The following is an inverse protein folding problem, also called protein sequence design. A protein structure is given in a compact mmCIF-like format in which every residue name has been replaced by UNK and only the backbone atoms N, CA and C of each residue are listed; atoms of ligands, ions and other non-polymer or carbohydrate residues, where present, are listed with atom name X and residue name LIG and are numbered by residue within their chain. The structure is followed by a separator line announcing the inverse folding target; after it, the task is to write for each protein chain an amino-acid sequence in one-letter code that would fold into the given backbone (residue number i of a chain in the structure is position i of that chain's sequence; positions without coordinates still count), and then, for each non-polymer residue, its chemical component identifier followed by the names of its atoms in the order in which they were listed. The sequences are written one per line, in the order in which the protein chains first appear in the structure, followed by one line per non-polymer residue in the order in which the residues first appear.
data_IF_322605309851
#
_entry.id   IF_322605309851
#
_cell.length_a   1.000
_cell.length_b   1.000
_cell.length_c   1.000
_cell.angle_alpha   90.00
_cell.angle_beta   90.00
_cell.angle_gamma   90.00
#
_symmetry.space_group_name_H-M   'P 1'
#
loop_
_entity.id
_entity.type
_entity.pdbx_description
1 polymer ?
#
# COMPACT_ATOMS: atom_id res chain seq x y z
N UNK A 1 23.89 -3.79 -21.61
CA UNK A 1 22.20 -4.12 -20.85
C UNK A 1 22.04 -2.20 -20.74
N UNK A 2 21.67 -1.56 -21.70
CA UNK A 2 21.16 -0.17 -21.82
C UNK A 2 19.67 -0.29 -20.45
N UNK A 3 20.04 -0.21 -19.52
CA UNK A 3 19.18 0.26 -18.39
C UNK A 3 18.59 1.42 -18.65
N UNK A 4 17.51 1.40 -19.34
CA UNK A 4 16.65 2.68 -19.66
C UNK A 4 16.54 3.43 -18.16
N UNK A 5 16.82 4.02 -17.79
CA UNK A 5 16.61 4.81 -15.98
C UNK A 5 15.06 5.37 -16.33
N UNK A 6 14.40 5.97 -17.57
CA UNK A 6 12.97 5.91 -17.96
C UNK A 6 12.26 5.24 -17.82
N UNK A 7 12.40 3.65 -18.11
CA UNK A 7 11.61 2.40 -17.85
C UNK A 7 11.89 2.51 -16.64
N UNK A 8 13.10 2.62 -15.73
CA UNK A 8 12.77 2.17 -14.03
C UNK A 8 11.90 3.35 -13.11
N UNK A 9 12.07 4.38 -13.90
CA UNK A 9 11.07 5.19 -12.83
C UNK A 9 10.02 4.92 -12.90
N UNK A 10 9.14 5.07 -14.55
CA UNK A 10 7.93 4.60 -14.82
C UNK A 10 7.47 3.01 -14.15
N UNK A 11 8.56 2.18 -14.04
CA UNK A 11 7.97 0.96 -12.93
C UNK A 11 7.93 1.47 -11.57
N UNK A 12 8.74 2.35 -10.97
CA UNK A 12 8.25 3.04 -9.69
C UNK A 12 7.17 3.25 -9.84
N UNK A 13 6.98 4.20 -10.45
CA UNK A 13 5.98 5.26 -10.21
C UNK A 13 4.22 4.49 -10.47
N UNK A 14 4.06 3.69 -10.88
CA UNK A 14 3.16 2.43 -11.13
C UNK A 14 2.86 2.05 -9.74
N UNK A 15 4.25 0.89 -9.43
CA UNK A 15 4.30 0.91 -8.21
C UNK A 15 3.37 1.63 -7.24
N UNK A 16 3.87 2.52 -7.29
CA UNK A 16 3.63 3.79 -5.91
C UNK A 16 1.81 3.86 -6.21
N UNK A 17 1.62 4.14 -7.29
CA UNK A 17 0.03 4.27 -7.50
C UNK A 17 -0.53 3.01 -7.41
N UNK A 18 -0.36 1.95 -7.48
CA UNK A 18 -0.83 0.22 -6.66
C UNK A 18 -0.84 0.02 -5.90
N UNK A 19 0.49 0.53 -4.78
CA UNK A 19 0.34 0.13 -3.38
C UNK A 19 -0.47 1.25 -2.58
N UNK A 20 -0.40 2.74 -3.31
CA UNK A 20 -1.38 3.77 -2.44
C UNK A 20 -2.82 3.33 -2.50
N UNK A 21 -3.09 3.07 -3.76
CA UNK A 21 -4.43 2.76 -4.28
C UNK A 21 -5.11 1.12 -3.14
N UNK A 22 -3.85 -0.11 -3.39
CA UNK A 22 -4.63 -0.81 -2.11
C UNK A 22 -4.53 -0.29 -0.98
N UNK A 23 -3.32 0.39 0.04
CA UNK A 23 -3.62 0.64 1.28
C UNK A 23 -4.52 1.56 1.53
N UNK A 24 -5.12 2.52 0.36
CA UNK A 24 -6.35 3.22 1.04
C UNK A 24 -7.51 2.63 0.78
N UNK A 25 -7.54 1.66 -0.11
CA UNK A 25 -8.70 0.09 -0.30
C UNK A 25 -8.96 -0.21 1.34
N UNK A 26 -7.46 -1.04 1.35
CA UNK A 26 -7.97 -1.95 3.02
C UNK A 26 -8.19 -0.89 3.87
N UNK A 27 -7.53 0.60 3.94
CA UNK A 27 -8.10 1.18 5.07
C UNK A 27 -9.12 2.02 5.16
N UNK A 28 -9.63 1.97 3.86
CA UNK A 28 -11.17 1.93 4.09
C UNK A 28 -12.22 1.26 4.72
N UNK A 29 -12.78 1.70 6.16
CA UNK A 29 -13.49 1.37 6.77
C UNK A 29 -12.58 0.76 8.50
N UNK A 30 -10.97 1.00 8.63
CA UNK A 30 -10.13 0.45 9.71
C UNK A 30 -9.95 1.87 10.05
N UNK A 31 -9.59 2.68 9.99
CA UNK A 31 -9.16 3.79 10.15
C UNK A 31 -9.99 5.10 9.74
N UNK A 32 -9.82 6.55 10.65
CA UNK A 32 -10.43 7.53 10.37
C UNK A 32 -9.65 8.29 9.38
N UNK A 33 -8.09 8.12 9.59
CA UNK A 33 -7.30 8.53 8.69
C UNK A 33 -6.17 8.20 7.59
N UNK A 34 -7.63 7.66 6.83
CA UNK A 34 -7.40 7.09 4.98
C UNK A 34 -5.89 7.75 4.59
N UNK A 35 -6.15 9.47 4.45
CA UNK A 35 -5.21 10.03 4.23
C UNK A 35 -4.03 9.79 4.58
N UNK A 36 -3.48 9.95 5.81
CA UNK A 36 -2.68 9.58 6.57
C UNK A 36 -1.63 7.87 5.94
N UNK A 37 -2.25 6.95 6.41
CA UNK A 37 -2.08 5.84 6.06
C UNK A 37 -1.81 5.39 4.21
N UNK A 38 -2.44 6.49 3.35
CA UNK A 38 -2.04 6.44 2.23
C UNK A 38 -0.82 7.31 1.84
N UNK A 39 -0.36 8.66 3.01
CA UNK A 39 0.79 9.80 3.26
C UNK A 39 1.70 8.45 3.25
N UNK A 40 1.36 7.85 4.15
CA UNK A 40 2.89 6.87 4.86
C UNK A 40 3.29 5.60 4.01
N UNK A 41 2.39 5.15 2.68
CA UNK A 41 2.44 4.38 1.85
C UNK A 41 3.42 4.89 1.32
N UNK A 42 2.87 6.35 0.59
CA UNK A 42 3.95 7.25 0.02
C UNK A 42 5.28 7.43 0.46
N UNK A 43 5.34 7.69 1.38
CA UNK A 43 6.56 7.77 2.10
C UNK A 43 7.08 6.80 2.05
N UNK A 44 6.77 5.86 2.73
CA UNK A 44 7.66 4.70 2.72
C UNK A 44 8.06 4.00 1.09
N UNK A 45 7.35 4.24 0.19
CA UNK A 45 7.92 3.66 -1.33
C UNK A 45 8.96 4.29 -1.62
N UNK A 46 8.75 6.08 -1.27
CA UNK A 46 9.66 6.84 -1.72
C UNK A 46 11.10 5.93 -0.93
N UNK A 47 11.55 5.95 0.43
CA UNK A 47 11.96 5.99 1.22
C UNK A 47 12.98 4.61 0.89
N UNK A 48 12.11 3.48 1.15
CA UNK A 48 12.25 2.11 0.55
C UNK A 48 11.28 1.21 0.06
N UNK A 49 11.99 1.06 -1.36
CA UNK A 49 10.91 0.23 -2.22
C UNK A 49 10.31 -0.77 -1.18
N UNK A 50 11.15 -2.08 -0.62
CA UNK A 50 10.11 -3.13 -0.52
C UNK A 50 9.48 -2.64 1.00
N UNK A 51 9.49 -1.56 1.85
CA UNK A 51 8.82 -1.78 3.20
C UNK A 51 7.47 -1.22 2.49
N UNK A 52 7.32 -0.74 1.64
CA UNK A 52 5.74 -0.29 1.10
C UNK A 52 5.00 -1.60 1.21
N UNK A 53 5.63 -2.55 0.47
CA UNK A 53 5.25 -3.60 0.18
C UNK A 53 4.81 -4.82 1.86
N UNK A 54 5.52 -4.52 2.41
CA UNK A 54 5.51 -5.04 4.12
C UNK A 54 4.47 -4.16 5.21
N UNK A 55 4.21 -3.09 4.38
CA UNK A 55 2.75 -2.12 5.04
C UNK A 55 1.95 -2.42 4.29
N UNK A 56 1.68 -2.24 3.06
CA UNK A 56 0.55 -2.84 2.65
C UNK A 56 0.09 -4.59 3.11
N UNK A 57 1.10 -5.32 2.53
CA UNK A 57 0.88 -6.83 3.95
C UNK A 57 0.08 -6.99 4.58
N UNK A 58 0.82 -5.69 6.02
CA UNK A 58 0.17 -5.69 7.33
C UNK A 58 -1.00 -5.27 7.36
N UNK A 59 -1.74 -4.15 6.41
CA UNK A 59 -3.13 -3.45 6.53
C UNK A 59 -3.44 -4.60 5.63
N UNK A 60 -3.18 -5.34 4.55
CA UNK A 60 -4.23 -6.52 4.19
C UNK A 60 -4.23 -7.68 4.88
N UNK A 61 -3.39 -8.20 6.25
CA UNK A 61 -3.35 -9.30 6.90
C UNK A 61 -4.71 -8.22 8.06
N UNK A 62 -4.41 -7.17 8.52
CA UNK A 62 -5.40 -6.49 8.86
C UNK A 62 -6.98 -6.52 8.93
N UNK A 63 -7.05 -6.50 7.47
CA UNK A 63 -8.32 -6.25 6.93
C UNK A 63 -9.08 -7.72 7.05
N UNK A 64 -8.14 -8.59 6.56
CA UNK A 64 -8.74 -10.04 6.22
C UNK A 64 -9.34 -10.45 8.31
N UNK A 65 -8.13 -10.22 9.37
CA UNK A 65 -8.60 -10.49 10.59
C UNK A 65 -10.01 -9.76 11.16
N UNK A 66 -10.01 -8.48 10.46
CA UNK A 66 -11.43 -8.07 10.89
C UNK A 66 -12.69 -8.91 9.99
N UNK A 67 -12.65 -9.20 8.87
CA UNK A 67 -13.61 -10.09 7.62
C UNK A 67 -13.84 -10.67 8.38
N UNK A 68 -12.72 -12.00 9.32
CA UNK A 68 -13.27 -13.24 9.95
C UNK A 68 -13.51 -12.98 11.53
N UNK A 69 -13.55 -11.52 11.90
CA UNK A 69 -14.33 -11.17 13.67
C UNK A 69 -15.60 -10.74 13.82
N UNK A 70 -15.81 -10.30 12.34
CA UNK A 70 -17.62 -10.41 11.90
C UNK A 70 -17.99 -11.99 12.08
N UNK A 71 -18.87 -12.24 13.17
CA UNK A 71 -19.37 -13.64 13.41
C UNK A 71 -20.71 -13.20 12.23
N UNK A 72 -20.53 -14.69 11.51
CA UNK A 72 -21.49 -14.20 10.12
C UNK A 72 -22.77 -13.95 10.25
N UNK A 73 -23.70 -13.05 9.59
CA UNK A 73 -24.91 -13.25 9.29
C UNK A 73 -25.40 -14.73 9.28
#
# INVERSE_FOLDING_TARGET
MDINITSVGQFIFINIIVTMFLTLKFARGNTNNLLLAGFYSFLLNLLFFPASWLYCWYWSRKHNAKVNDSPCD
#
